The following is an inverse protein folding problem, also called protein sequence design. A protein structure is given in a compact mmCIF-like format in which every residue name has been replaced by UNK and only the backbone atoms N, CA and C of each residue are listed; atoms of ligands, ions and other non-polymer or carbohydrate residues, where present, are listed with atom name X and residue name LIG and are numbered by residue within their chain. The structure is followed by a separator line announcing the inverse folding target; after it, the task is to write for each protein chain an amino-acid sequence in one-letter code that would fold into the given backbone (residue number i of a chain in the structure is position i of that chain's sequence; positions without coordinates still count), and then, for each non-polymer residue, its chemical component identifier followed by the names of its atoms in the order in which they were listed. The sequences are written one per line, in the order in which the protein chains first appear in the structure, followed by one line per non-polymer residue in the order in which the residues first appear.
data_IF_432024572189
#
_entry.id   IF_432024572189
#
_cell.length_a   1.000
_cell.length_b   1.000
_cell.length_c   1.000
_cell.angle_alpha   90.00
_cell.angle_beta   90.00
_cell.angle_gamma   90.00
#
_symmetry.space_group_name_H-M   'P 1'
#
loop_
_entity.id
_entity.type
_entity.pdbx_description
1 polymer ?
#
# COMPACT_ATOMS: atom_id res chain seq x y z
N UNK A 1 4.75 24.25 8.00
CA UNK A 1 5.35 23.74 6.91
C UNK A 1 3.81 23.04 6.31
N UNK A 2 2.73 23.02 5.70
CA UNK A 2 2.15 21.39 6.00
C UNK A 2 2.68 20.52 5.28
N UNK A 3 2.00 19.31 5.81
CA UNK A 3 2.06 17.98 5.18
C UNK A 3 1.18 17.77 4.53
N UNK A 4 1.15 18.09 3.11
CA UNK A 4 0.17 17.81 2.01
C UNK A 4 -0.40 16.64 2.02
N UNK A 5 -1.63 16.01 2.89
CA UNK A 5 -2.17 14.90 3.26
C UNK A 5 -2.81 15.16 2.05
N UNK A 6 -2.10 14.12 1.00
CA UNK A 6 -2.49 13.22 -0.46
C UNK A 6 -3.93 12.36 0.02
N UNK A 7 -5.02 12.16 -1.23
CA UNK A 7 -5.89 11.16 -0.92
C UNK A 7 -5.15 10.04 -0.95
N UNK A 8 -4.89 9.41 -0.35
CA UNK A 8 -4.25 8.02 -0.99
C UNK A 8 -5.78 7.12 -1.68
N UNK A 9 -5.96 6.71 -2.73
CA UNK A 9 -6.54 5.68 -3.55
C UNK A 9 -6.86 4.11 -2.80
N UNK A 10 -5.32 3.48 -3.25
CA UNK A 10 -5.39 2.12 -3.02
C UNK A 10 -3.58 2.19 -2.85
N UNK A 11 -3.26 0.84 -2.18
CA UNK A 11 -1.85 0.52 -1.78
C UNK A 11 -1.53 -0.47 -2.79
N UNK A 12 -0.57 -0.35 -4.28
CA UNK A 12 -0.74 -1.29 -5.41
C UNK A 12 0.55 -2.35 -4.73
N UNK A 13 1.19 -2.09 -4.02
CA UNK A 13 2.30 -2.65 -3.66
C UNK A 13 3.11 -2.58 -2.36
N UNK A 14 3.87 -3.69 -2.06
CA UNK A 14 4.41 -3.20 -0.32
C UNK A 14 5.77 -4.53 -1.30
N UNK A 15 7.27 -3.46 -0.57
CA UNK A 15 8.16 -3.97 -0.54
C UNK A 15 9.16 -3.58 1.16
N UNK A 16 10.11 -4.29 1.28
CA UNK A 16 11.05 -3.78 2.63
C UNK A 16 12.52 -3.40 1.67
N UNK A 17 12.98 -2.45 1.93
CA UNK A 17 14.16 -1.80 1.50
C UNK A 17 15.08 -1.65 2.58
N UNK A 18 16.36 -2.40 3.21
CA UNK A 18 16.90 -1.93 4.35
C UNK A 18 16.42 -2.23 5.52
N UNK A 19 15.20 -3.12 6.01
CA UNK A 19 14.74 -2.97 6.73
C UNK A 19 13.72 -1.89 6.80
N UNK A 20 13.55 -1.28 6.52
CA UNK A 20 12.10 -0.31 6.45
C UNK A 20 10.94 -0.88 5.09
N UNK A 21 9.82 -0.63 5.58
CA UNK A 21 8.54 -1.05 4.81
C UNK A 21 8.54 0.07 3.85
N UNK A 22 8.20 -0.10 2.43
CA UNK A 22 7.81 1.24 1.94
C UNK A 22 6.58 0.54 0.96
N UNK A 23 5.46 1.15 0.86
CA UNK A 23 4.47 0.77 -0.03
C UNK A 23 4.02 1.83 -1.03
N UNK A 24 3.58 1.00 -2.12
CA UNK A 24 3.67 2.06 -3.40
C UNK A 24 2.05 2.38 -3.77
N UNK A 25 1.99 3.53 -3.29
CA UNK A 25 0.82 4.58 -2.91
C UNK A 25 0.15 4.92 -4.52
N UNK A 26 -0.89 4.63 -4.96
CA UNK A 26 -1.48 4.96 -5.73
C UNK A 26 -2.34 6.30 -5.27
N UNK A 27 -2.56 7.42 -6.15
CA UNK A 27 -2.90 8.86 -6.10
C UNK A 27 -4.30 8.88 -6.74
N UNK A 28 -5.30 9.30 -5.55
CA UNK A 28 -6.68 9.09 -6.06
C UNK A 28 -6.30 10.58 -7.63
N UNK A 29 -7.37 9.93 -8.40
CA UNK A 29 -7.43 11.35 -9.91
C UNK A 29 -5.86 11.35 -10.52
N UNK A 30 -4.94 10.30 -10.13
CA UNK A 30 -3.38 10.93 -10.59
C UNK A 30 -3.21 9.24 -11.13
N UNK A 31 -2.10 9.24 -12.56
CA UNK A 31 -1.72 8.34 -13.34
C UNK A 31 -1.29 7.54 -12.23
N UNK A 32 -0.72 5.72 -12.77
CA UNK A 32 -0.26 5.10 -12.37
C UNK A 32 1.39 5.80 -12.43
N UNK A 33 1.76 6.44 -13.66
CA UNK A 33 3.04 7.21 -13.25
C UNK A 33 3.33 8.11 -12.31
N UNK A 34 2.71 8.72 -11.84
CA UNK A 34 2.30 9.42 -10.46
C UNK A 34 2.52 8.51 -8.85
N UNK A 35 2.53 7.20 -9.24
CA UNK A 35 2.42 6.33 -8.08
C UNK A 35 3.82 6.28 -7.70
N UNK A 36 3.84 7.00 -5.87
CA UNK A 36 5.43 6.75 -5.27
C UNK A 36 5.58 5.85 -4.28
N UNK A 37 6.36 5.81 -3.53
CA UNK A 37 7.35 4.47 -2.58
C UNK A 37 7.09 5.44 -1.48
N UNK A 38 5.94 5.66 -0.41
CA UNK A 38 6.11 5.60 0.75
C UNK A 38 6.24 5.01 2.17
N UNK A 39 7.26 5.20 2.63
CA UNK A 39 7.48 4.75 3.95
C UNK A 39 6.10 4.66 5.07
N UNK A 40 6.52 3.24 5.62
CA UNK A 40 5.37 2.81 6.66
C UNK A 40 5.03 3.82 7.54
N UNK A 41 6.15 4.46 8.12
CA UNK A 41 6.51 5.93 8.78
C UNK A 41 5.48 6.75 8.97
N UNK A 42 5.36 6.99 7.07
CA UNK A 42 4.26 8.21 6.76
C UNK A 42 2.89 7.93 6.16
N UNK A 43 2.86 6.48 6.36
CA UNK A 43 1.48 6.00 6.16
C UNK A 43 0.83 5.22 7.61
N UNK A 44 1.54 5.73 8.47
CA UNK A 44 0.79 5.43 9.59
C UNK A 44 -0.56 6.07 10.06
N UNK A 45 -0.84 7.35 9.49
CA UNK A 45 -2.16 7.42 9.16
C UNK A 45 -2.97 6.84 8.30
N UNK A 46 -2.49 6.11 7.41
CA UNK A 46 -3.20 5.25 6.15
C UNK A 46 -3.37 3.95 6.65
N UNK A 47 -3.26 3.49 7.88
CA UNK A 47 -3.30 1.82 8.47
C UNK A 47 -4.23 1.31 8.02
N UNK A 48 -5.47 1.61 7.60
CA UNK A 48 -6.71 0.86 7.16
C UNK A 48 -6.56 0.78 5.35
N UNK A 49 -6.15 0.98 4.82
CA UNK A 49 -5.56 0.95 3.53
C UNK A 49 -4.55 -0.31 3.58
N UNK A 50 -3.14 -0.39 4.46
CA UNK A 50 -2.26 -1.47 4.28
C UNK A 50 -3.08 -2.70 4.69
N UNK A 51 -4.09 -2.62 5.75
CA UNK A 51 -5.09 -3.36 6.18
C UNK A 51 -5.80 -3.86 5.61
N UNK A 52 -6.19 -3.19 4.28
CA UNK A 52 -7.43 -3.55 2.92
C UNK A 52 -6.41 -4.48 1.83
N UNK A 53 -5.40 -3.96 1.92
CA UNK A 53 -3.85 -4.83 0.96
C UNK A 53 -3.90 -5.69 1.81
N UNK A 54 -3.25 -5.62 2.61
CA UNK A 54 -2.86 -7.47 3.53
C UNK A 54 -3.92 -8.29 3.46
N UNK A 55 -5.37 -8.06 3.74
CA UNK A 55 -6.41 -8.72 3.68
C UNK A 55 -6.68 -9.24 2.34
N UNK A 56 -6.58 -8.82 1.30
CA UNK A 56 -6.45 -9.07 -0.10
C UNK A 56 -5.46 -10.15 -0.69
N UNK A 57 -3.85 -9.77 -0.19
CA UNK A 57 -3.04 -10.40 -0.24
C UNK A 57 -3.27 -11.99 0.31
N UNK A 58 -3.38 -12.22 1.41
CA UNK A 58 -3.67 -13.32 2.34
C UNK A 58 -4.95 -13.80 1.66
N UNK A 59 -6.21 -13.55 1.72
CA UNK A 59 -6.73 -13.95 0.41
C UNK A 59 -6.36 -14.57 -0.80
N UNK A 60 -5.60 -14.47 -1.67
CA UNK A 60 -5.21 -14.48 -2.55
C UNK A 60 -4.42 -15.72 -2.41
N UNK A 61 -3.24 -16.14 -1.12
CA UNK A 61 -2.52 -16.50 -0.74
C UNK A 61 -3.03 -17.75 -0.27
N UNK A 62 -4.48 -17.68 0.15
CA UNK A 62 -5.15 -18.67 0.55
C UNK A 62 -5.94 -19.62 -0.39
N UNK A 63 -6.64 -19.09 -1.41
CA UNK A 63 -7.02 -19.48 -2.50
C UNK A 63 -6.38 -19.97 -3.20
N UNK A 64 -4.67 -20.05 -2.99
CA UNK A 64 -4.25 -20.36 -4.31
C UNK A 64 -3.43 -21.69 -3.12
N UNK A 65 -4.20 -22.00 -2.31
CA UNK A 65 -3.80 -23.21 -1.56
C UNK A 65 -4.48 -23.62 -1.16
N UNK A 66 -6.23 -24.08 -2.07
CA UNK A 66 -7.12 -24.64 -1.72
C UNK A 66 -7.44 -25.52 -3.60
N UNK A 67 -6.23 -25.47 -4.20
CA UNK A 67 -6.22 -26.55 -5.08
C UNK A 67 -5.69 -27.72 -4.94
N UNK A 68 -5.71 -28.56 -4.14
CA UNK A 68 -5.03 -29.73 -4.18
C UNK A 68 -6.33 -30.81 -4.33
#
# INVERSE_FOLDING_TARGET
MGEEEYKVEQIIDAKQQQGKWFYLIKWKGYGPEDNSWEPEELLEHSQEEIKRFNQTRLKKACDSAKSL
#
